data_IF_308321540202
#
_entry.id   IF_308321540202
#
_cell.length_a   1.000
_cell.length_b   1.000
_cell.length_c   1.000
_cell.angle_alpha   90.00
_cell.angle_beta   90.00
_cell.angle_gamma   90.00
#
_symmetry.space_group_name_H-M   'P 1'
#
loop_
_entity.id
_entity.type
_entity.pdbx_description
1 polymer ?
#
# COMPACT_ATOMS: atom_id res chain seq x y z
N UNK A 1 1.11 -17.77 4.78
CA UNK A 1 1.30 -19.13 3.90
C UNK A 1 0.74 -19.94 5.16
N UNK A 2 1.20 -20.10 6.38
CA UNK A 2 0.80 -21.02 7.59
C UNK A 2 -0.26 -21.18 8.13
N UNK A 3 -1.21 -20.06 7.60
CA UNK A 3 -2.62 -20.24 8.36
C UNK A 3 -3.48 -20.91 6.92
N UNK A 4 -2.72 -20.48 5.95
CA UNK A 4 -3.47 -21.35 4.86
C UNK A 4 -3.19 -22.78 4.81
N UNK A 5 -1.86 -23.18 5.36
CA UNK A 5 -1.38 -24.97 5.53
C UNK A 5 -2.48 -25.44 6.62
N UNK A 6 -2.51 -24.38 7.75
CA UNK A 6 -3.50 -25.39 9.02
C UNK A 6 -4.76 -25.05 8.78
N UNK A 7 -5.49 -24.18 7.65
CA UNK A 7 -6.90 -24.62 7.05
C UNK A 7 -6.45 -25.60 6.04
N UNK A 8 -5.57 -26.24 5.72
CA UNK A 8 -5.59 -26.88 4.70
C UNK A 8 -5.73 -26.51 3.19
N UNK A 9 -5.46 -25.27 3.29
CA UNK A 9 -5.61 -24.16 1.88
C UNK A 9 -4.42 -24.57 0.83
N UNK A 10 -4.54 -24.99 -0.26
CA UNK A 10 -3.61 -24.84 -1.35
C UNK A 10 -2.61 -23.46 -1.59
N UNK A 11 -1.06 -23.49 -1.40
CA UNK A 11 -0.67 -22.09 -1.77
C UNK A 11 0.48 -22.89 -2.61
N UNK A 12 0.46 -21.49 -3.75
CA UNK A 12 1.59 -21.49 -4.61
C UNK A 12 2.85 -20.23 -4.32
N UNK A 13 3.71 -20.24 -3.78
CA UNK A 13 4.72 -19.12 -3.84
C UNK A 13 5.55 -18.91 -5.18
N UNK A 14 5.63 -17.87 -5.57
CA UNK A 14 6.82 -17.74 -6.24
C UNK A 14 7.36 -16.28 -5.93
N UNK A 15 8.30 -16.17 -5.07
CA UNK A 15 9.60 -14.97 -4.75
C UNK A 15 10.33 -15.00 -5.41
N UNK A 16 10.51 -13.30 -5.39
CA UNK A 16 11.33 -13.13 -6.46
C UNK A 16 12.45 -12.00 -5.28
N UNK A 17 13.85 -12.48 -5.36
CA UNK A 17 14.81 -11.54 -4.94
C UNK A 17 15.69 -10.80 -5.74
N UNK A 18 16.69 -9.77 -5.41
CA UNK A 18 17.67 -9.42 -5.95
C UNK A 18 18.79 -10.18 -5.74
N UNK A 19 19.00 -10.84 -4.55
CA UNK A 19 20.08 -11.95 -4.39
C UNK A 19 19.85 -13.37 -4.79
N UNK A 20 20.95 -14.27 -4.59
CA UNK A 20 20.97 -15.48 -4.13
C UNK A 20 20.14 -16.08 -3.00
N UNK A 21 20.12 -15.04 -2.10
CA UNK A 21 19.70 -14.96 -0.57
C UNK A 21 18.38 -15.39 -0.84
N UNK A 22 17.51 -15.82 -0.44
CA UNK A 22 15.92 -15.25 0.05
C UNK A 22 15.95 -15.16 1.60
N UNK A 23 15.04 -14.18 1.60
CA UNK A 23 14.51 -14.23 3.52
C UNK A 23 13.65 -15.49 3.93
N UNK A 24 13.81 -16.43 4.68
CA UNK A 24 12.93 -17.53 5.16
C UNK A 24 13.24 -18.78 4.17
N UNK A 25 14.76 -18.45 3.56
CA UNK A 25 14.80 -20.22 2.55
C UNK A 25 14.49 -21.31 3.59
N UNK A 26 14.88 -21.09 4.73
CA UNK A 26 14.76 -22.46 5.69
C UNK A 26 13.67 -22.51 6.29
N UNK A 27 12.55 -21.58 6.71
CA UNK A 27 11.15 -21.61 7.29
C UNK A 27 10.51 -22.31 5.69
N UNK A 28 10.62 -21.77 4.45
CA UNK A 28 9.90 -22.53 3.22
C UNK A 28 10.06 -23.76 2.84
N UNK A 29 11.30 -24.52 2.88
CA UNK A 29 12.16 -25.71 2.84
C UNK A 29 11.10 -26.31 3.94
N UNK A 30 10.93 -26.20 5.20
CA UNK A 30 10.21 -26.41 6.16
C UNK A 30 8.05 -26.85 5.35
N UNK A 31 8.18 -25.18 4.83
CA UNK A 31 6.79 -25.48 5.04
C UNK A 31 6.27 -26.16 3.38
N UNK A 32 7.35 -26.45 2.63
CA UNK A 32 6.79 -27.57 1.26
C UNK A 32 7.06 -28.92 1.48
N UNK A 33 7.56 -29.33 2.88
CA UNK A 33 6.69 -30.77 3.46
C UNK A 33 5.65 -31.27 3.34
N UNK A 34 4.78 -29.73 3.45
CA UNK A 34 3.23 -30.03 3.38
C UNK A 34 3.29 -30.16 1.63
N UNK A 35 2.50 -30.97 1.12
CA UNK A 35 2.04 -31.58 -0.26
C UNK A 35 1.51 -30.39 -0.78
N UNK A 36 0.67 -29.60 -0.34
CA UNK A 36 -0.12 -28.54 -0.44
C UNK A 36 0.25 -27.29 -0.80
N UNK A 37 1.73 -27.32 -0.33
CA UNK A 37 2.76 -25.95 -0.38
C UNK A 37 3.67 -26.05 -1.78
N UNK A 38 3.54 -24.96 -2.52
CA UNK A 38 4.76 -25.43 -3.56
C UNK A 38 5.42 -23.82 -3.25
N UNK A 39 6.81 -23.72 -3.61
CA UNK A 39 7.34 -22.60 -3.39
C UNK A 39 8.56 -22.95 -4.52
N UNK A 40 8.41 -21.64 -5.43
CA UNK A 40 9.56 -21.16 -6.51
C UNK A 40 10.00 -19.79 -6.32
N UNK A 41 11.55 -20.28 -6.11
CA UNK A 41 12.13 -18.59 -5.30
C UNK A 41 13.11 -18.46 -6.80
N UNK A 42 13.20 -16.79 -6.82
CA UNK A 42 13.73 -16.52 -8.31
C UNK A 42 14.83 -15.51 -7.69
N UNK A 43 15.62 -14.97 -8.72
CA UNK A 43 16.73 -14.18 -8.50
C UNK A 43 16.29 -13.08 -9.69
N UNK A 44 15.50 -12.35 -9.40
CA UNK A 44 15.13 -11.12 -10.26
C UNK A 44 16.12 -10.50 -11.13
N UNK A 45 17.84 -10.91 -10.92
CA UNK A 45 18.52 -10.27 -11.73
C UNK A 45 18.74 -11.01 -12.69
N UNK A 46 18.94 -12.69 -12.65
CA UNK A 46 19.16 -13.37 -13.53
C UNK A 46 17.80 -14.07 -14.42
N UNK A 47 16.81 -14.09 -13.28
CA UNK A 47 15.20 -14.44 -13.91
C UNK A 47 14.81 -14.00 -14.80
N UNK A 48 14.86 -12.56 -14.49
CA UNK A 48 14.38 -11.35 -14.95
C UNK A 48 12.73 -11.25 -13.55
N UNK A 49 11.87 -10.25 -14.11
CA UNK A 49 11.00 -10.15 -13.41
C UNK A 49 9.40 -11.43 -13.93
N UNK A 50 8.88 -11.37 -12.89
CA UNK A 50 7.39 -12.21 -13.08
C UNK A 50 7.00 -11.82 -14.66
N UNK A 51 6.63 -13.20 -15.10
CA UNK A 51 5.67 -13.48 -16.55
C UNK A 51 4.72 -14.29 -16.52
N UNK A 52 3.27 -13.97 -17.34
CA UNK A 52 2.83 -15.29 -17.86
C UNK A 52 3.33 -16.07 -18.02
N UNK A 53 3.92 -16.92 -18.31
CA UNK A 53 4.62 -17.95 -18.54
C UNK A 53 4.98 -18.54 -17.20
N UNK A 54 5.92 -18.18 -16.75
CA UNK A 54 5.87 -18.66 -15.25
C UNK A 54 4.68 -18.74 -13.98
N UNK A 55 3.89 -17.79 -13.97
CA UNK A 55 2.77 -18.16 -13.58
C UNK A 55 1.61 -19.44 -13.92
N UNK A 56 1.76 -19.54 -14.97
CA UNK A 56 1.18 -20.58 -16.27
C UNK A 56 1.48 -22.23 -15.26
N UNK A 57 3.32 -21.77 -15.69
CA UNK A 57 4.27 -22.75 -15.39
C UNK A 57 3.66 -23.40 -13.79
N UNK A 58 3.88 -22.71 -13.13
CA UNK A 58 4.48 -22.94 -11.49
C UNK A 58 2.33 -23.02 -10.98
N UNK A 59 1.36 -22.46 -11.62
CA UNK A 59 0.37 -22.41 -11.11
C UNK A 59 -0.42 -22.38 -12.36
N UNK A 60 -1.03 -23.54 -13.03
CA UNK A 60 -1.68 -23.36 -14.12
C UNK A 60 -3.34 -23.44 -13.72
N UNK A 61 -3.92 -22.93 -12.51
CA UNK A 61 -4.89 -22.57 -12.24
C UNK A 61 -5.33 -21.45 -11.76
N UNK A 62 -3.95 -20.24 -11.62
CA UNK A 62 -3.90 -19.17 -11.36
C UNK A 62 -5.41 -18.39 -11.52
N UNK A 63 -6.26 -18.57 -12.58
CA UNK A 63 -7.88 -17.98 -12.92
C UNK A 63 -8.84 -18.04 -11.69
N UNK A 64 -8.76 -19.68 -11.19
CA UNK A 64 -9.59 -20.07 -9.83
C UNK A 64 -9.27 -19.50 -8.77
N UNK A 65 -7.84 -18.80 -8.37
CA UNK A 65 -7.18 -18.65 -7.04
C UNK A 65 -7.56 -17.06 -6.57
N UNK A 66 -7.52 -17.07 -5.46
CA UNK A 66 -6.91 -15.86 -5.04
C UNK A 66 -5.49 -15.68 -5.25
N UNK A 67 -5.34 -14.26 -5.61
CA UNK A 67 -3.81 -13.74 -5.76
C UNK A 67 -3.72 -12.68 -4.39
N UNK A 68 -2.16 -12.96 -4.25
CA UNK A 68 -1.93 -12.16 -3.42
C UNK A 68 -0.76 -11.37 -3.62
N UNK A 69 -0.51 -10.37 -3.96
CA UNK A 69 0.83 -9.52 -4.79
C UNK A 69 1.37 -8.63 -3.27
N UNK A 70 2.21 -8.94 -3.28
CA UNK A 70 3.41 -8.08 -2.21
C UNK A 70 4.76 -7.45 -2.24
N UNK A 71 5.00 -6.53 -2.17
CA UNK A 71 5.94 -6.28 -3.15
C UNK A 71 6.11 -4.61 -2.88
N UNK A 72 7.60 -3.95 -4.15
CA UNK A 72 7.59 -2.42 -3.85
C UNK A 72 6.20 -2.42 -5.30
N UNK A 73 5.69 -1.14 -5.27
CA UNK A 73 4.35 -0.43 -5.85
C UNK A 73 4.51 -0.89 -7.26
N UNK A 74 5.82 -0.29 -8.06
CA UNK A 74 5.76 -0.96 -9.96
C UNK A 74 5.41 -2.16 -10.00
N UNK A 75 6.41 -3.11 -9.01
CA UNK A 75 5.94 -4.45 -9.08
C UNK A 75 4.14 -5.11 -9.12
N UNK A 76 4.00 -4.37 -8.05
CA UNK A 76 2.36 -4.81 -7.53
C UNK A 76 1.62 -3.99 -8.97
N UNK A 77 1.97 -3.33 -9.62
CA UNK A 77 1.24 -2.82 -10.16
C UNK A 77 0.98 -3.41 -12.23
N UNK A 78 2.47 -3.65 -12.24
CA UNK A 78 2.89 -4.24 -13.18
C UNK A 78 2.43 -5.76 -13.49
N UNK A 79 2.21 -6.64 -12.31
CA UNK A 79 1.69 -7.78 -11.70
C UNK A 79 0.12 -7.88 -12.20
N UNK A 80 -0.30 -6.87 -11.16
CA UNK A 80 -1.54 -7.09 -11.07
C UNK A 80 -2.19 -6.71 -12.53
N UNK A 81 -1.42 -6.01 -13.14
CA UNK A 81 -1.97 -5.70 -14.99
C UNK A 81 -1.93 -6.97 -15.61
N UNK A 82 -1.06 -7.70 -15.94
CA UNK A 82 -0.54 -8.84 -16.23
C UNK A 82 -1.26 -10.13 -15.96
N UNK A 83 -1.39 -9.93 -15.07
CA UNK A 83 -3.14 -11.18 -14.35
C UNK A 83 -4.14 -10.53 -15.35
N UNK A 84 -4.78 -9.32 -15.08
CA UNK A 84 -5.61 -8.68 -15.55
C UNK A 84 -5.75 -8.89 -17.31
N UNK A 85 -4.77 -8.60 -17.81
CA UNK A 85 -4.79 -9.06 -19.00
C UNK A 85 -4.68 -10.22 -19.71
N UNK A 86 -4.35 -11.59 -18.97
CA UNK A 86 -4.66 -12.89 -19.05
C UNK A 86 -5.65 -13.20 -18.25
N UNK A 87 -6.95 -12.58 -18.25
CA UNK A 87 -8.02 -12.94 -17.64
C UNK A 87 -8.48 -13.21 -16.44
N UNK A 88 -7.51 -12.87 -15.65
CA UNK A 88 -7.50 -13.11 -14.08
C UNK A 88 -8.86 -11.98 -13.47
N UNK A 89 -9.58 -12.03 -12.88
CA UNK A 89 -10.94 -11.27 -12.34
C UNK A 89 -10.00 -10.60 -10.87
N UNK A 90 -10.21 -9.06 -11.26
CA UNK A 90 -9.87 -8.34 -10.23
C UNK A 90 -10.41 -8.27 -8.78
N UNK A 91 -11.73 -8.78 -9.03
CA UNK A 91 -11.82 -9.32 -7.25
C UNK A 91 -10.94 -10.19 -6.33
N UNK A 92 -10.68 -11.44 -7.47
CA UNK A 92 -9.55 -11.67 -7.19
C UNK A 92 -8.14 -11.89 -6.59
N UNK A 93 -7.59 -10.71 -6.71
CA UNK A 93 -6.49 -10.39 -6.83
C UNK A 93 -6.67 -9.36 -5.61
N UNK A 94 -5.59 -9.38 -4.28
CA UNK A 94 -4.93 -8.70 -3.42
C UNK A 94 -3.98 -8.17 -3.21
N UNK A 95 -3.60 -6.65 -2.76
CA UNK A 95 -2.51 -6.39 -3.38
C UNK A 95 -2.22 -5.62 -1.80
N UNK A 96 -0.96 -5.60 -1.23
CA UNK A 96 -0.36 -5.41 -0.17
C UNK A 96 0.57 -4.73 -0.53
N UNK A 97 0.41 -3.46 0.10
CA UNK A 97 1.51 -2.33 -0.47
C UNK A 97 2.18 -1.48 0.80
N UNK A 98 3.88 -1.18 0.74
CA UNK A 98 4.38 -1.53 1.67
C UNK A 98 5.15 0.26 1.75
N UNK A 99 5.22 0.91 0.93
CA UNK A 99 5.27 2.61 0.63
C UNK A 99 3.73 2.99 0.11
N UNK A 100 3.35 4.25 0.68
CA UNK A 100 2.52 5.14 0.08
C UNK A 100 2.68 5.24 -1.29
N UNK A 101 1.85 4.87 -2.09
CA UNK A 101 1.72 5.02 -3.59
C UNK A 101 1.38 6.23 -4.08
N UNK A 102 2.51 7.02 -4.40
CA UNK A 102 2.50 8.10 -5.21
C UNK A 102 1.40 8.26 -6.14
N UNK A 103 0.08 8.93 -5.14
CA UNK A 103 -0.94 9.51 -6.31
C UNK A 103 -0.23 10.37 -6.87
N UNK A 104 0.09 9.85 -8.50
CA UNK A 104 -0.25 11.09 -9.59
C UNK A 104 -1.68 11.67 -9.76
N UNK A 105 -2.00 12.82 -8.03
CA UNK A 105 -3.22 13.29 -8.89
C UNK A 105 -2.47 14.29 -10.04
N UNK A 106 -3.18 14.30 -10.81
CA UNK A 106 -3.31 15.39 -11.55
C UNK A 106 -3.76 16.86 -11.75
N UNK A 107 -4.36 16.92 -10.53
CA UNK A 107 -4.94 18.33 -9.60
C UNK A 107 -3.28 19.03 -9.00
N UNK A 108 -2.96 19.64 -9.83
CA UNK A 108 -2.50 20.85 -9.59
C UNK A 108 -3.06 22.00 -8.51
N UNK A 109 -2.77 21.08 -7.24
CA UNK A 109 -2.99 22.31 -5.87
C UNK A 109 -2.36 23.07 -5.94
N UNK A 110 -2.62 24.52 -6.84
CA UNK A 110 -2.08 25.47 -5.98
C UNK A 110 -2.23 26.77 -5.36
N UNK A 111 -2.24 25.87 -4.15
CA UNK A 111 -1.98 26.44 -2.61
C UNK A 111 -0.47 26.07 -2.44
N UNK A 112 -0.12 26.93 -2.66
CA UNK A 112 1.54 27.16 -2.21
C UNK A 112 1.62 27.14 -0.47
N UNK A 113 0.62 27.72 0.08
CA UNK A 113 1.07 28.13 1.54
C UNK A 113 -0.79 26.95 1.93
N UNK A 114 -0.94 26.45 3.12
CA UNK A 114 -1.96 26.24 3.88
C UNK A 114 -1.55 26.30 5.51
N UNK A 115 -2.32 26.49 6.30
CA UNK A 115 -2.19 26.73 7.91
C UNK A 115 -3.08 25.60 8.71
N UNK A 116 -1.88 24.78 9.16
CA UNK A 116 -2.57 23.35 10.04
C UNK A 116 -2.40 24.13 11.47
N UNK A 117 -3.94 24.35 11.86
CA UNK A 117 -4.08 24.54 12.96
C UNK A 117 -3.76 23.22 14.62
N UNK A 118 -3.14 23.08 15.39
CA UNK A 118 -3.28 22.02 16.16
C UNK A 118 -3.80 22.91 17.45
N UNK A 119 -4.04 22.18 18.37
CA UNK A 119 -4.69 22.89 20.18
C UNK A 119 -3.78 23.47 20.31
N UNK A 120 -2.93 23.61 20.51
CA UNK A 120 -1.90 24.47 21.07
C UNK A 120 -0.41 25.06 20.13
N UNK A 121 -0.80 24.97 18.83
CA UNK A 121 0.43 24.91 17.70
C UNK A 121 -0.14 24.97 16.73
N UNK A 122 0.41 26.39 15.55
CA UNK A 122 0.17 26.29 14.04
C UNK A 122 1.54 26.06 13.25
N UNK A 123 1.00 25.33 12.69
CA UNK A 123 2.24 24.93 11.12
C UNK A 123 1.88 25.48 10.22
N UNK A 124 2.73 26.54 9.40
CA UNK A 124 2.56 26.90 7.78
C UNK A 124 3.24 25.27 7.11
N UNK A 125 1.57 24.58 6.47
CA UNK A 125 1.84 23.87 5.16
C UNK A 125 1.92 24.17 4.26
N UNK A 126 3.32 23.94 3.40
CA UNK A 126 3.33 24.03 2.09
C UNK A 126 3.53 23.14 1.22
N UNK A 127 2.94 23.27 -0.02
CA UNK A 127 3.12 22.24 -1.20
C UNK A 127 2.02 20.66 -0.60
N UNK A 128 1.71 19.80 -1.27
CA UNK A 128 1.52 19.06 -1.89
C UNK A 128 1.66 18.07 -0.99
N UNK A 129 2.05 17.92 0.33
CA UNK A 129 2.67 17.10 1.20
C UNK A 129 1.25 16.68 1.95
N UNK A 130 1.02 15.83 3.00
CA UNK A 130 0.14 14.87 3.96
C UNK A 130 0.48 15.89 4.88
N UNK A 131 -0.54 15.86 5.61
CA UNK A 131 -0.90 16.39 7.08
C UNK A 131 0.48 15.89 8.13
N UNK A 132 0.35 14.52 8.02
CA UNK A 132 1.26 13.60 8.41
C UNK A 132 2.62 14.15 8.26
N UNK A 133 3.41 14.14 6.93
CA UNK A 133 4.84 14.69 6.51
C UNK A 133 4.79 15.89 6.74
N UNK A 134 4.08 17.21 6.73
CA UNK A 134 3.70 18.39 7.61
C UNK A 134 4.12 18.13 9.09
N UNK A 135 3.41 17.06 10.03
CA UNK A 135 4.28 17.09 11.44
C UNK A 135 5.03 16.62 11.62
N UNK A 136 5.44 15.18 10.98
CA UNK A 136 6.60 15.17 11.00
C UNK A 136 8.09 16.40 10.66
N UNK A 137 7.70 16.88 9.62
CA UNK A 137 8.89 17.78 9.02
C UNK A 137 8.75 19.12 10.26
N UNK A 138 8.25 19.39 11.02
CA UNK A 138 8.07 20.19 11.89
C UNK A 138 8.17 19.55 13.49
N UNK A 139 8.43 18.77 13.57
CA UNK A 139 9.33 18.39 14.77
C UNK A 139 8.30 17.52 15.73
N UNK A 140 6.79 17.06 15.15
CA UNK A 140 5.66 16.41 15.54
C UNK A 140 5.96 14.71 15.50
N UNK A 141 4.89 14.29 16.75
CA UNK A 141 5.38 12.75 16.23
C UNK A 141 4.14 11.96 16.56
N UNK A 142 3.02 12.24 15.45
CA UNK A 142 2.08 11.82 15.58
C UNK A 142 1.53 10.47 15.47
N UNK A 143 0.57 9.77 15.63
CA UNK A 143 0.08 8.38 15.85
C UNK A 143 0.55 8.15 14.03
N UNK A 144 0.80 6.95 13.63
CA UNK A 144 0.70 6.91 12.28
C UNK A 144 0.97 5.12 11.96
N UNK A 145 0.48 4.15 11.20
CA UNK A 145 0.72 2.78 10.76
C UNK A 145 1.09 2.71 9.47
N UNK A 146 0.42 2.10 8.30
CA UNK A 146 0.61 1.87 6.69
C UNK A 146 1.15 3.15 6.41
N UNK A 147 0.71 4.70 6.25
CA UNK A 147 1.14 5.69 5.56
C UNK A 147 0.33 5.28 4.23
N UNK A 148 -0.64 4.59 4.51
CA UNK A 148 -1.42 4.08 2.70
C UNK A 148 -2.78 4.75 3.20
N UNK A 149 -3.37 5.20 4.04
CA UNK A 149 -5.02 5.26 4.53
C UNK A 149 -5.25 3.75 4.86
N UNK A 150 -5.53 2.79 4.58
CA UNK A 150 -6.12 1.37 4.81
C UNK A 150 -5.90 1.20 6.45
N UNK A 151 -4.69 1.35 6.91
CA UNK A 151 -4.82 0.60 8.93
C UNK A 151 -5.56 1.77 9.94
N UNK A 152 -5.64 2.96 9.40
CA UNK A 152 -6.49 3.99 10.14
C UNK A 152 -5.99 4.32 11.74
N UNK A 153 -4.71 4.26 11.69
CA UNK A 153 -4.23 4.60 12.83
C UNK A 153 -4.05 5.97 13.38
N UNK A 154 -3.86 6.64 11.84
CA UNK A 154 -3.20 7.97 11.85
C UNK A 154 -5.08 8.79 11.61
N UNK A 155 -5.85 8.29 11.79
CA UNK A 155 -6.98 8.69 11.77
C UNK A 155 -7.14 9.80 13.02
N UNK A 156 -7.93 10.70 12.81
CA UNK A 156 -7.82 12.22 13.81
C UNK A 156 -9.26 13.32 13.38
N UNK A 157 -9.46 13.51 14.10
CA UNK A 157 -11.14 14.63 13.67
C UNK A 157 -10.62 15.84 13.36
N UNK A 158 -10.98 16.64 12.45
CA UNK A 158 -11.08 17.38 11.43
C UNK A 158 -11.89 18.27 12.20
N UNK A 159 -11.75 19.57 12.75
CA UNK A 159 -12.46 20.49 13.38
C UNK A 159 -13.17 21.56 12.24
N UNK A 160 -11.97 21.92 11.47
CA UNK A 160 -12.86 22.81 10.69
C UNK A 160 -11.65 23.18 9.45
N UNK A 161 -12.28 23.60 8.15
CA UNK A 161 -11.34 23.47 6.78
C UNK A 161 -11.63 22.34 6.28
N UNK A 162 -10.79 22.09 4.59
CA UNK A 162 -10.88 21.46 3.55
C UNK A 162 -9.57 20.57 3.94
N UNK A 163 -9.69 19.74 3.72
CA UNK A 163 -9.13 18.45 2.84
C UNK A 163 -9.24 17.83 1.59
N UNK A 164 -8.04 17.53 1.28
CA UNK A 164 -7.74 16.50 -0.25
C UNK A 164 -7.54 15.47 0.15
N UNK A 165 -8.05 14.43 -0.30
CA UNK A 165 -7.37 12.59 0.15
C UNK A 165 -7.34 12.32 -0.74
N UNK A 166 -5.60 11.74 -0.85
CA UNK A 166 -4.86 11.33 -2.24
C UNK A 166 -5.50 9.94 -2.39
N UNK A 167 -5.86 9.39 -1.41
CA UNK A 167 -6.05 8.05 -1.66
C UNK A 167 -7.98 7.62 -2.57
N UNK A 168 -8.57 8.67 -2.31
CA UNK A 168 -10.11 9.07 -2.56
C UNK A 168 -10.09 9.58 -3.88
N UNK A 169 -9.00 10.50 -4.11
CA UNK A 169 -8.93 11.44 -5.19
C UNK A 169 -10.37 13.15 -4.51
N UNK A 170 -10.53 13.12 -3.71
CA UNK A 170 -11.67 13.87 -3.53
C UNK A 170 -11.72 15.11 -2.27
N UNK A 171 -12.37 16.25 -2.21
CA UNK A 171 -12.12 16.79 -1.37
C UNK A 171 -13.03 16.83 0.07
N UNK A 172 -12.94 17.12 1.42
CA UNK A 172 -13.47 16.74 2.26
C UNK A 172 -14.34 17.95 2.66
N UNK A 173 -15.54 17.46 3.11
CA UNK A 173 -16.15 18.89 3.26
C UNK A 173 -15.82 20.01 4.52
N UNK A 174 -16.31 21.06 4.36
CA UNK A 174 -15.40 22.12 5.38
C UNK A 174 -16.25 21.77 6.89
N UNK A 175 -16.94 20.78 7.32
CA UNK A 175 -17.49 20.44 8.29
C UNK A 175 -16.68 19.12 9.33
N UNK A 176 -16.69 18.95 10.84
CA UNK A 176 -16.27 18.22 11.63
C UNK A 176 -16.26 16.82 10.91
N UNK A 177 -15.02 15.44 11.09
CA UNK A 177 -15.28 14.72 10.57
C UNK A 177 -13.86 14.31 10.88
N UNK A 178 -13.99 12.31 10.61
CA UNK A 178 -12.82 11.66 11.00
C UNK A 178 -12.12 11.81 9.33
N UNK A 179 -10.83 12.50 9.37
CA UNK A 179 -9.88 11.87 8.69
C UNK A 179 -8.72 11.52 9.00
N UNK A 180 -7.90 11.31 7.77
CA UNK A 180 -6.49 10.13 8.02
C UNK A 180 -5.63 10.92 7.34
N UNK A 181 -4.80 11.29 8.64
CA UNK A 181 -3.67 12.14 8.14
C UNK A 181 -2.26 12.13 7.23
N UNK A 182 -2.25 10.58 6.97
CA UNK A 182 -1.18 10.56 6.35
C UNK A 182 -1.27 9.90 4.60
N UNK A 183 -2.52 10.42 4.08
CA UNK A 183 -3.75 10.39 3.10
C UNK A 183 -4.26 12.15 2.54
N UNK A 184 -3.96 12.77 3.69
CA UNK A 184 -4.92 14.39 3.71
C UNK A 184 -4.06 15.32 3.38
N UNK A 185 -3.88 16.15 2.24
CA UNK A 185 -3.63 16.98 2.06
C UNK A 185 -4.04 18.59 2.69
N UNK A 186 -3.81 19.68 3.85
CA UNK A 186 -4.60 20.82 4.00
C UNK A 186 -5.07 21.38 2.71
N UNK A 187 -5.86 22.12 2.62
CA UNK A 187 -6.50 23.16 2.02
C UNK A 187 -6.46 24.76 2.30
N UNK A 188 -5.79 25.35 2.38
CA UNK A 188 -5.93 26.91 3.27
C UNK A 188 -6.11 26.27 4.71
N UNK A 189 -6.66 26.93 5.35
CA UNK A 189 -6.78 26.97 6.99
C UNK A 189 -7.58 25.86 7.55
N UNK A 190 -6.76 25.05 8.05
CA UNK A 190 -7.48 23.43 8.44
C UNK A 190 -7.03 23.55 10.32
N UNK A 191 -8.69 22.74 10.66
CA UNK A 191 -8.03 22.97 12.44
C UNK A 191 -8.43 21.45 12.37
N UNK A 192 -7.46 20.83 12.99
CA UNK A 192 -7.17 19.47 13.41
C UNK A 192 -7.64 19.19 14.71
N UNK A 193 -7.99 18.04 15.64
CA UNK A 193 -7.61 17.67 16.80
C UNK A 193 -7.10 15.70 17.08
N UNK A 194 -5.49 15.69 17.36
CA UNK A 194 -5.09 14.08 17.26
C UNK A 194 -5.53 13.29 18.78
#
# INVERSE_FOLDING_TARGET
IEECVENNVAVTLLYYAKSQQHIFESEFMELEKNKKVAIHLFNSTSDGRITIQQIQKYCPDFLERTVFICGPNNMIADTKQLLIENKATEKNIISEYFKAVEFKSNVHLNHNKSNLKLKNKSIEAVGNTTILEQMETNGLQPKYGCRMGLCKQCSCTKNKGIVFNKLTNSYSEATTETIQICVSVPIGEVEINL
#
